data_IF_283613572141
#
_entry.id   IF_283613572141
#
_cell.length_a   1.000
_cell.length_b   1.000
_cell.length_c   1.000
_cell.angle_alpha   90.00
_cell.angle_beta   90.00
_cell.angle_gamma   90.00
#
_symmetry.space_group_name_H-M   'P 1'
#
loop_
_entity.id
_entity.type
_entity.pdbx_description
1 polymer ?
#
# COMPACT_ATOMS: atom_id res chain seq x y z
N UNK A 1 -12.82 22.29 0.31
CA UNK A 1 -13.50 21.14 0.76
C UNK A 1 -13.88 20.77 -0.51
N UNK A 2 -13.71 19.68 -0.83
CA UNK A 2 -13.31 18.61 -2.07
C UNK A 2 -14.54 17.35 -1.22
N UNK A 3 -15.64 17.18 -1.88
CA UNK A 3 -16.74 16.09 -1.70
C UNK A 3 -15.56 14.89 -1.81
N UNK A 4 -14.89 14.51 -1.44
CA UNK A 4 -13.92 13.45 -1.85
C UNK A 4 -14.38 11.54 -2.01
N UNK A 5 -15.43 11.52 -2.38
CA UNK A 5 -15.88 10.30 -2.52
C UNK A 5 -15.56 9.76 -4.01
N UNK A 6 -14.92 10.25 -4.84
CA UNK A 6 -15.06 9.63 -6.79
C UNK A 6 -13.41 10.75 -6.84
N UNK A 7 -12.52 10.23 -8.20
CA UNK A 7 -11.42 10.78 -8.94
C UNK A 7 -11.84 10.58 -9.80
N UNK A 8 -12.21 11.63 -10.50
CA UNK A 8 -12.63 11.59 -12.13
C UNK A 8 -11.43 11.77 -13.16
N UNK A 9 -11.16 10.79 -13.59
CA UNK A 9 -9.53 11.13 -14.83
C UNK A 9 -9.84 11.86 -15.98
N UNK A 10 -9.20 12.91 -16.13
CA UNK A 10 -9.71 14.49 -17.25
C UNK A 10 -9.19 13.86 -18.28
N UNK A 11 -8.68 12.79 -18.68
CA UNK A 11 -8.39 12.44 -19.94
C UNK A 11 -9.01 11.29 -20.90
N UNK A 12 -9.23 10.13 -19.43
CA UNK A 12 -10.08 9.08 -20.04
C UNK A 12 -11.80 9.54 -20.22
N UNK A 13 -12.10 10.29 -18.62
CA UNK A 13 -13.67 10.44 -18.34
C UNK A 13 -13.95 9.46 -17.21
N UNK A 14 -13.13 8.41 -17.07
CA UNK A 14 -13.38 7.81 -15.88
C UNK A 14 -13.33 7.88 -14.79
N UNK A 15 -14.49 7.41 -14.01
CA UNK A 15 -14.83 7.55 -12.80
C UNK A 15 -14.39 6.92 -11.55
N UNK A 16 -13.23 7.37 -10.84
CA UNK A 16 -12.57 5.89 -9.57
C UNK A 16 -13.66 6.26 -8.43
N UNK A 17 -14.18 5.36 -7.40
CA UNK A 17 -14.12 5.41 -6.50
C UNK A 17 -13.66 5.20 -5.24
N UNK A 18 -13.44 6.38 -4.49
CA UNK A 18 -12.04 6.01 -3.80
C UNK A 18 -12.54 5.82 -2.19
N UNK A 19 -14.38 6.26 -1.85
CA UNK A 19 -14.39 5.51 -0.66
C UNK A 19 -15.24 4.50 -0.87
N UNK A 20 -14.20 3.38 -0.49
CA UNK A 20 -14.56 2.14 -0.45
C UNK A 20 -14.44 1.51 0.94
N UNK A 21 -15.22 1.09 1.46
CA UNK A 21 -14.77 0.14 2.40
C UNK A 21 -13.67 -0.88 2.27
N UNK A 22 -12.08 -0.54 2.43
CA UNK A 22 -11.27 -2.10 1.86
C UNK A 22 -11.27 -2.50 3.11
N UNK A 23 -10.80 -3.92 3.40
CA UNK A 23 -10.34 -4.87 4.36
C UNK A 23 -9.05 -5.30 3.90
N UNK A 24 -8.60 -6.47 4.36
CA UNK A 24 -7.97 -7.70 4.39
C UNK A 24 -7.85 -8.26 3.70
N UNK A 25 -9.20 -8.53 3.19
CA UNK A 25 -10.02 -9.53 2.23
C UNK A 25 -10.39 -9.09 0.95
N UNK A 26 -10.44 -7.95 1.06
CA UNK A 26 -10.25 -7.07 -0.28
C UNK A 26 -9.19 -7.26 -1.48
N UNK A 27 -9.70 -7.69 -2.87
CA UNK A 27 -9.07 -8.04 -3.89
C UNK A 27 -8.76 -6.86 -4.95
N UNK A 28 -7.90 -7.08 -6.11
CA UNK A 28 -8.14 -5.90 -7.34
C UNK A 28 -7.94 -4.18 -6.24
N UNK A 29 -7.08 -4.03 -5.90
CA UNK A 29 -6.37 -2.89 -4.62
C UNK A 29 -5.20 -2.27 -4.78
N UNK A 30 -5.05 -1.33 -5.25
CA UNK A 30 -4.13 -0.35 -5.00
C UNK A 30 -3.43 0.34 -3.52
N UNK A 31 -2.75 -0.26 -3.21
CA UNK A 31 -2.16 0.32 -1.51
C UNK A 31 -0.90 1.07 -1.05
N UNK A 32 -1.31 1.50 0.16
CA UNK A 32 0.14 2.52 0.32
C UNK A 32 0.76 1.85 2.01
N UNK A 33 1.81 1.65 1.70
CA UNK A 33 3.05 1.40 3.00
C UNK A 33 3.63 2.62 3.77
N UNK A 34 3.21 3.32 4.76
CA UNK A 34 3.86 4.63 5.49
C UNK A 34 4.67 4.01 6.40
N UNK A 35 5.94 4.40 5.82
CA UNK A 35 6.87 4.51 7.07
C UNK A 35 6.81 6.11 8.30
N UNK A 36 6.77 5.49 9.16
CA UNK A 36 6.90 6.72 10.67
C UNK A 36 7.56 7.93 9.75
N UNK A 37 8.89 7.39 9.41
CA UNK A 37 9.92 8.73 8.86
C UNK A 37 9.17 9.00 7.56
N UNK A 38 8.17 8.78 7.04
CA UNK A 38 7.47 9.67 6.08
C UNK A 38 7.57 9.21 4.72
N UNK A 39 8.59 8.09 4.73
CA UNK A 39 8.63 7.57 2.92
C UNK A 39 7.02 6.94 3.03
N UNK A 40 6.90 7.12 1.53
CA UNK A 40 5.73 5.66 1.40
C UNK A 40 6.24 5.10 0.45
N UNK A 41 5.39 3.30 0.32
CA UNK A 41 5.15 2.95 -0.82
C UNK A 41 4.02 2.27 -1.08
N UNK A 42 3.80 2.54 -2.71
CA UNK A 42 2.14 2.53 -3.47
C UNK A 42 2.23 1.12 -4.01
N UNK A 43 2.21 0.06 -4.21
CA UNK A 43 2.00 -1.07 -4.80
C UNK A 43 0.03 -1.45 -4.86
N UNK A 44 -0.21 -2.00 -6.29
CA UNK A 44 -0.86 -2.97 -6.45
C UNK A 44 -0.84 -4.58 -6.47
N UNK A 45 -2.56 -5.53 -6.28
CA UNK A 45 -2.76 -6.42 -5.91
C UNK A 45 -3.94 -6.87 -6.64
N UNK A 46 -4.03 -8.29 -7.67
CA UNK A 46 -4.99 -8.80 -8.05
C UNK A 46 -5.93 -9.40 -6.80
N UNK A 47 -4.84 -10.19 -6.02
CA UNK A 47 -5.08 -11.09 -4.62
C UNK A 47 -5.25 -10.12 -3.20
N UNK A 48 -5.93 -11.07 -2.48
CA UNK A 48 -6.38 -10.43 -1.36
C UNK A 48 -5.44 -9.61 -0.63
N UNK A 49 -5.48 -8.53 -0.21
CA UNK A 49 -4.84 -7.72 0.14
C UNK A 49 -3.29 -8.26 1.55
N UNK A 50 -4.66 -8.69 2.25
CA UNK A 50 -3.37 -9.39 3.49
C UNK A 50 -2.47 -10.65 2.77
N UNK A 51 -2.83 -10.74 1.87
CA UNK A 51 -1.57 -12.52 1.43
C UNK A 51 -0.46 -11.32 0.78
N UNK A 52 -0.62 -10.27 0.14
CA UNK A 52 0.32 -8.81 -0.16
C UNK A 52 0.60 -8.56 0.59
N UNK A 53 0.62 -7.87 1.79
CA UNK A 53 0.84 -7.52 3.04
C UNK A 53 1.82 -8.61 4.09
N UNK A 54 1.69 -9.74 3.91
CA UNK A 54 2.42 -10.68 4.64
C UNK A 54 3.87 -10.80 3.77
N UNK A 55 3.37 -10.94 2.56
CA UNK A 55 4.95 -10.93 1.67
C UNK A 55 5.84 -9.84 2.03
N UNK A 56 5.13 -9.02 2.04
CA UNK A 56 5.56 -7.19 2.18
C UNK A 56 6.85 -7.45 3.86
N UNK A 57 5.70 -7.92 4.75
CA UNK A 57 6.42 -8.03 5.94
C UNK A 57 7.19 -9.37 6.20
N UNK A 58 7.32 -10.64 4.99
CA UNK A 58 8.17 -11.62 5.04
C UNK A 58 9.57 -10.83 4.41
N UNK A 59 9.46 -9.72 3.52
CA UNK A 59 10.61 -9.30 2.63
C UNK A 59 11.70 -8.78 3.55
N UNK A 60 10.70 -7.98 4.56
CA UNK A 60 11.50 -6.83 5.46
C UNK A 60 12.36 -7.35 6.20
N UNK A 61 11.21 -8.76 7.32
CA UNK A 61 12.24 -9.44 7.93
C UNK A 61 13.20 -9.99 7.66
N UNK A 62 13.10 -10.59 6.29
CA UNK A 62 14.64 -11.57 5.48
C UNK A 62 15.62 -10.22 5.16
N UNK A 63 15.48 -8.94 5.03
CA UNK A 63 15.96 -8.02 4.08
C UNK A 63 16.08 -8.32 2.22
N UNK A 64 15.03 -8.80 1.93
CA UNK A 64 14.90 -9.08 0.46
C UNK A 64 15.50 -8.02 0.12
N UNK A 65 15.82 -7.48 -0.73
CA UNK A 65 16.42 -6.50 -1.91
C UNK A 65 15.38 -6.19 -3.33
N UNK A 66 14.45 -7.49 -3.32
CA UNK A 66 14.28 -7.51 -4.33
C UNK A 66 12.09 -6.24 -4.28
N UNK A 67 12.33 -6.35 -2.80
CA UNK A 67 11.62 -5.41 -1.93
C UNK A 67 12.11 -4.16 -1.73
N UNK A 68 11.47 -3.23 -2.73
CA UNK A 68 11.88 -1.80 -1.98
C UNK A 68 11.92 -1.22 -0.29
N UNK A 69 10.38 -1.87 -0.21
CA UNK A 69 10.07 -1.66 1.64
C UNK A 69 11.14 -2.27 2.46
N UNK A 70 11.60 -3.29 1.78
CA UNK A 70 12.93 -3.96 2.74
C UNK A 70 14.42 -3.40 2.77
N UNK A 71 14.59 -2.91 1.51
CA UNK A 71 15.37 -2.52 1.32
C UNK A 71 15.48 -0.63 2.10
N UNK A 72 14.42 0.11 1.98
CA UNK A 72 13.98 0.95 3.10
C UNK A 72 14.87 0.73 4.60
N UNK A 73 13.76 -0.26 5.01
CA UNK A 73 14.16 -0.68 5.93
C UNK A 73 15.54 -0.63 7.02
N UNK A 74 16.31 -1.94 5.84
CA UNK A 74 17.58 -2.62 6.09
C UNK A 74 18.18 -1.01 6.44
N UNK A 75 17.69 -0.27 4.92
CA UNK A 75 19.32 1.00 5.23
C UNK A 75 19.24 2.17 5.98
N UNK A 76 17.58 2.07 6.87
CA UNK A 76 17.61 3.32 7.66
C UNK A 76 17.50 2.39 8.90
N UNK A 77 17.70 0.89 9.11
CA UNK A 77 17.29 0.75 10.63
C UNK A 77 16.51 0.65 11.16
N UNK A 78 15.14 0.91 10.44
CA UNK A 78 13.86 1.16 11.31
C UNK A 78 13.68 -0.07 11.52
N UNK A 79 13.67 -0.51 12.93
CA UNK A 79 13.39 -1.71 13.25
C UNK A 79 12.13 -2.52 12.49
N UNK A 80 11.12 -2.89 14.17
CA UNK A 80 9.94 -3.71 12.66
C UNK A 80 9.47 -3.02 11.95
N UNK A 81 8.40 -4.06 11.27
CA UNK A 81 7.56 -3.73 10.21
C UNK A 81 6.20 -3.70 10.81
N UNK A 82 5.70 -3.66 12.01
CA UNK A 82 4.90 -3.44 12.37
C UNK A 82 4.53 -2.27 12.81
N UNK A 83 5.40 -1.30 12.62
CA UNK A 83 5.27 0.05 12.71
C UNK A 83 4.67 0.75 11.08
N UNK A 84 4.42 0.19 10.31
CA UNK A 84 3.79 0.30 8.36
C UNK A 84 2.29 0.79 9.02
N UNK A 85 1.82 2.35 8.43
CA UNK A 85 1.02 2.30 8.13
C UNK A 85 0.29 1.89 6.86
N UNK A 86 -1.30 1.09 6.96
CA UNK A 86 -1.76 0.74 5.30
C UNK A 86 -2.84 1.36 4.99
N UNK A 87 -2.99 1.91 3.88
CA UNK A 87 -3.99 2.59 3.42
C UNK A 87 -4.00 1.79 1.60
N UNK A 88 -5.34 1.93 1.52
CA UNK A 88 -5.70 1.41 0.50
C UNK A 88 -6.57 1.93 -0.64
N UNK A 89 -7.11 1.74 -1.38
CA UNK A 89 -8.39 2.52 -2.65
C UNK A 89 -8.43 1.01 -3.47
N UNK A 90 -9.65 1.13 -3.79
CA UNK A 90 -10.36 -0.20 -4.94
C UNK A 90 -9.83 0.62 -6.15
N UNK A 91 -9.58 -0.53 -7.40
CA UNK A 91 -9.60 0.11 -8.21
C UNK A 91 -10.33 -0.68 -9.38
#
# INVERSE_FOLDING_TARGET
MTNTNCFADVFTGSTFYINTFITCYTSFVVYGLGCPCGCFYTGRTRRKLKARLAEHKQAIRCGNPLYPVAVHHKDTNHGSCNSLNITGMNI
#
